data_IF_814296630099
#
_entry.id   IF_814296630099
#
_cell.length_a   1.000
_cell.length_b   1.000
_cell.length_c   1.000
_cell.angle_alpha   90.00
_cell.angle_beta   90.00
_cell.angle_gamma   90.00
#
_symmetry.space_group_name_H-M   'P 1'
#
loop_
_entity.id
_entity.type
_entity.pdbx_description
1 polymer ?
#
# COMPACT_ATOMS: atom_id res chain seq x y z
N UNK A 1 -2.90 -26.99 -15.57
CA UNK A 1 -2.59 -25.16 -16.05
C UNK A 1 -1.44 -25.05 -14.94
N UNK A 2 -1.43 -25.83 -13.51
CA UNK A 2 -0.62 -25.52 -12.40
C UNK A 2 0.82 -26.07 -13.01
N UNK A 3 1.91 -25.64 -13.20
CA UNK A 3 3.20 -25.41 -13.67
C UNK A 3 3.81 -25.75 -14.85
N UNK A 4 3.11 -25.13 -16.02
CA UNK A 4 3.17 -25.07 -17.77
C UNK A 4 3.49 -23.60 -17.30
N UNK A 5 4.46 -22.95 -18.14
CA UNK A 5 5.17 -21.82 -18.29
C UNK A 5 4.43 -21.05 -18.99
N UNK A 6 3.04 -21.18 -20.20
CA UNK A 6 2.43 -21.11 -21.01
C UNK A 6 0.83 -20.99 -20.14
N UNK A 7 1.22 -21.41 -19.72
CA UNK A 7 -0.60 -21.87 -18.62
C UNK A 7 -1.24 -20.50 -18.27
N UNK A 8 -0.61 -19.64 -17.21
CA UNK A 8 -0.76 -18.08 -17.13
C UNK A 8 -1.26 -17.34 -18.08
N UNK A 9 -0.43 -16.87 -18.67
CA UNK A 9 -0.48 -16.63 -20.28
C UNK A 9 -1.60 -16.54 -21.05
N UNK A 10 -2.07 -18.24 -20.96
CA UNK A 10 -3.07 -18.55 -22.10
C UNK A 10 -4.35 -18.40 -21.11
N UNK A 11 -4.17 -18.30 -19.80
CA UNK A 11 -5.45 -18.21 -18.52
C UNK A 11 -5.80 -16.56 -18.76
N UNK A 12 -5.11 -16.20 -19.01
CA UNK A 12 -5.57 -14.11 -18.88
C UNK A 12 -5.85 -14.14 -20.29
N UNK A 13 -5.31 -14.52 -21.32
CA UNK A 13 -6.31 -14.22 -22.58
C UNK A 13 -7.61 -14.93 -22.59
N UNK A 14 -7.47 -16.42 -21.99
CA UNK A 14 -9.01 -17.17 -21.80
C UNK A 14 -9.71 -16.32 -21.34
N UNK A 15 -9.22 -15.92 -20.09
CA UNK A 15 -10.41 -14.68 -18.95
C UNK A 15 -11.09 -13.52 -19.61
N UNK A 16 -10.12 -12.73 -20.63
CA UNK A 16 -9.83 -11.39 -20.57
C UNK A 16 -11.29 -10.87 -21.05
N UNK A 17 -12.35 -11.11 -21.57
CA UNK A 17 -13.63 -11.43 -22.54
C UNK A 17 -14.45 -10.98 -21.32
N UNK A 18 -14.59 -11.50 -20.01
CA UNK A 18 -15.34 -11.24 -18.82
C UNK A 18 -15.47 -10.06 -18.64
N UNK A 19 -14.93 -9.13 -19.08
CA UNK A 19 -14.87 -7.40 -18.63
C UNK A 19 -16.01 -7.18 -19.40
N UNK A 20 -16.27 -7.71 -20.69
CA UNK A 20 -17.10 -7.25 -21.68
C UNK A 20 -18.61 -7.52 -21.10
N UNK A 21 -18.69 -7.90 -19.89
CA UNK A 21 -20.00 -7.96 -18.98
C UNK A 21 -20.69 -7.17 -18.05
N UNK A 22 -19.86 -6.21 -18.18
CA UNK A 22 -20.01 -5.06 -16.96
C UNK A 22 -19.99 -3.74 -18.26
N UNK A 23 -21.04 -3.04 -18.18
CA UNK A 23 -21.11 -1.41 -18.82
C UNK A 23 -21.57 -0.36 -18.13
N UNK A 24 -21.79 -0.23 -16.87
CA UNK A 24 -21.77 0.26 -15.55
C UNK A 24 -20.46 0.29 -15.02
N UNK A 25 -20.31 -1.17 -14.07
CA UNK A 25 -19.51 -1.76 -13.40
C UNK A 25 -18.15 -1.13 -14.10
N UNK A 26 -16.84 -0.87 -13.29
CA UNK A 26 -15.56 -0.58 -13.43
C UNK A 26 -15.06 -2.18 -13.06
N UNK A 27 -14.74 -3.24 -14.19
CA UNK A 27 -13.98 -4.56 -13.78
C UNK A 27 -12.64 -4.27 -13.68
N UNK A 28 -11.61 -5.09 -12.31
CA UNK A 28 -10.51 -4.57 -11.97
C UNK A 28 -10.17 -6.83 -11.78
N UNK A 29 -9.50 -7.11 -12.48
CA UNK A 29 -9.41 -8.21 -13.02
C UNK A 29 -7.59 -8.71 -12.99
N UNK A 30 -7.43 -9.92 -11.82
CA UNK A 30 -5.99 -10.03 -11.58
C UNK A 30 -6.73 -11.85 -11.32
N UNK A 31 -5.58 -12.66 -12.15
CA UNK A 31 -5.76 -13.97 -12.51
C UNK A 31 -7.41 -14.39 -12.42
N UNK A 32 -7.68 -15.05 -11.46
CA UNK A 32 -9.16 -15.31 -11.31
C UNK A 32 -10.04 -14.42 -10.51
N UNK A 33 -9.20 -13.60 -9.69
CA UNK A 33 -10.27 -12.44 -9.31
C UNK A 33 -10.27 -11.40 -9.88
N UNK A 34 -11.88 -11.71 -10.09
CA UNK A 34 -12.44 -10.38 -10.80
C UNK A 34 -13.24 -9.33 -9.43
N UNK A 35 -13.29 -7.99 -9.55
CA UNK A 35 -13.63 -7.27 -8.82
C UNK A 35 -14.58 -6.21 -9.31
N UNK A 36 -15.87 -5.53 -9.46
CA UNK A 36 -16.11 -4.43 -9.90
C UNK A 36 -16.74 -3.35 -9.34
N UNK A 37 -16.11 -2.53 -9.75
CA UNK A 37 -16.37 -0.82 -8.82
C UNK A 37 -17.47 -0.11 -9.33
N UNK A 38 -18.30 -0.08 -8.52
CA UNK A 38 -19.61 1.08 -8.72
C UNK A 38 -19.94 1.81 -8.22
N UNK A 39 -20.10 3.04 -8.49
CA UNK A 39 -19.86 4.37 -8.19
C UNK A 39 -21.23 5.10 -8.42
N UNK A 40 -22.29 5.76 -7.73
CA UNK A 40 -23.24 6.63 -7.79
C UNK A 40 -24.29 7.03 -6.59
N UNK A 41 -25.33 7.56 -6.64
CA UNK A 41 -26.13 8.82 -5.42
C UNK A 41 -26.82 7.46 -4.81
N UNK A 42 -26.90 7.95 -3.65
CA UNK A 42 -27.90 7.17 -2.67
C UNK A 42 -29.21 7.45 -3.54
N UNK A 43 -29.74 8.07 -3.92
CA UNK A 43 -30.81 8.25 -4.71
C UNK A 43 -31.23 7.21 -5.79
N UNK A 44 -30.07 6.77 -6.45
CA UNK A 44 -30.21 5.84 -7.71
C UNK A 44 -30.69 4.49 -7.00
N UNK A 45 -30.28 4.20 -5.87
CA UNK A 45 -29.49 3.13 -5.23
C UNK A 45 -30.79 1.45 -5.86
N UNK A 46 -32.15 1.80 -6.07
CA UNK A 46 -33.32 0.74 -6.75
C UNK A 46 -32.76 0.60 -8.11
N UNK A 47 -32.63 1.55 -8.85
CA UNK A 47 -31.92 1.68 -10.51
C UNK A 47 -30.18 0.70 -10.39
N UNK A 48 -29.78 0.97 -9.33
CA UNK A 48 -28.57 0.56 -9.13
C UNK A 48 -28.32 -0.52 -8.85
N UNK A 49 -28.66 -1.30 -7.48
CA UNK A 49 -29.22 -2.52 -7.49
C UNK A 49 -29.45 -3.73 -8.49
N UNK A 50 -30.96 -3.25 -9.09
CA UNK A 50 -30.99 -4.20 -10.26
C UNK A 50 -30.00 -4.36 -12.05
N UNK A 51 -29.44 -3.13 -11.83
CA UNK A 51 -28.70 -2.64 -12.98
C UNK A 51 -27.08 -3.99 -12.67
N UNK A 52 -26.56 -3.71 -11.71
CA UNK A 52 -25.39 -4.69 -10.76
C UNK A 52 -25.84 -5.98 -10.47
N UNK A 53 -27.10 -6.52 -10.14
CA UNK A 53 -27.44 -7.60 -10.53
C UNK A 53 -27.65 -8.45 -11.76
N UNK A 54 -28.41 -7.60 -12.96
CA UNK A 54 -28.60 -7.98 -14.41
C UNK A 54 -27.20 -8.44 -14.66
N UNK A 55 -25.67 -6.95 -14.43
CA UNK A 55 -24.76 -7.18 -15.07
C UNK A 55 -23.93 -9.24 -14.37
N UNK A 56 -23.93 -9.19 -13.10
CA UNK A 56 -23.34 -10.32 -12.13
C UNK A 56 -23.93 -11.46 -13.07
N UNK A 57 -25.35 -11.82 -13.28
CA UNK A 57 -25.93 -12.41 -14.18
C UNK A 57 -25.59 -13.01 -15.49
N UNK A 58 -24.50 -11.20 -15.99
CA UNK A 58 -23.97 -12.01 -17.70
C UNK A 58 -23.29 -12.61 -17.35
N UNK A 59 -22.24 -12.29 -16.16
CA UNK A 59 -21.32 -13.15 -15.59
C UNK A 59 -21.23 -14.39 -15.63
N UNK A 60 -22.45 -14.70 -14.54
CA UNK A 60 -22.69 -16.34 -14.50
C UNK A 60 -23.07 -17.34 -15.69
N UNK A 61 -23.80 -16.34 -16.77
CA UNK A 61 -23.81 -16.67 -18.39
C UNK A 61 -22.78 -17.03 -19.09
N UNK A 62 -21.30 -15.75 -18.68
CA UNK A 62 -20.15 -16.16 -19.37
C UNK A 62 -19.49 -17.21 -18.82
N UNK A 63 -19.69 -17.63 -17.32
CA UNK A 63 -19.12 -18.77 -17.24
C UNK A 63 -19.64 -20.06 -17.24
N UNK A 64 -21.05 -19.82 -17.65
CA UNK A 64 -22.08 -20.97 -18.23
C UNK A 64 -21.28 -21.40 -19.39
N UNK A 65 -21.61 -20.43 -20.70
CA UNK A 65 -20.78 -20.38 -21.85
C UNK A 65 -19.15 -21.19 -21.98
N UNK A 66 -18.34 -20.71 -20.67
CA UNK A 66 -16.83 -20.88 -21.00
C UNK A 66 -16.43 -22.57 -20.06
N UNK A 67 -17.86 -22.83 -19.68
CA UNK A 67 -17.72 -24.06 -18.85
C UNK A 67 -17.13 -23.76 -17.55
N UNK A 68 -16.69 -22.65 -16.96
CA UNK A 68 -16.01 -22.12 -15.45
C UNK A 68 -17.21 -22.43 -14.81
N UNK A 69 -16.93 -23.11 -13.44
CA UNK A 69 -17.86 -23.04 -12.56
C UNK A 69 -18.10 -22.00 -11.39
N UNK A 70 -18.96 -21.14 -11.16
CA UNK A 70 -18.85 -19.79 -10.67
C UNK A 70 -19.43 -20.03 -9.04
N UNK A 71 -18.08 -20.01 -8.47
CA UNK A 71 -18.60 -20.12 -6.48
C UNK A 71 -19.04 -18.86 -6.07
N UNK A 72 -20.29 -19.00 -6.13
CA UNK A 72 -21.39 -17.80 -5.35
C UNK A 72 -21.05 -17.63 -4.11
N UNK A 73 -21.00 -18.69 -3.31
CA UNK A 73 -20.85 -18.81 -1.68
C UNK A 73 -19.40 -17.72 -1.37
N UNK A 74 -18.11 -17.57 -2.71
CA UNK A 74 -17.31 -16.99 -2.42
C UNK A 74 -17.36 -15.25 -2.91
N UNK A 75 -18.25 -15.46 -3.69
CA UNK A 75 -18.49 -13.81 -3.77
C UNK A 75 -19.37 -12.96 -2.65
N UNK A 76 -19.22 -11.86 -2.57
CA UNK A 76 -19.79 -10.93 -1.71
C UNK A 76 -19.51 -9.52 -2.54
N UNK A 77 -20.45 -8.80 -1.82
CA UNK A 77 -19.81 -6.90 -2.01
C UNK A 77 -19.86 -6.31 -0.79
N UNK A 78 -19.06 -5.31 -0.88
CA UNK A 78 -18.85 -4.14 0.25
C UNK A 78 -18.86 -2.90 0.08
N UNK A 79 -19.36 -1.86 0.86
CA UNK A 79 -19.67 -0.88 0.56
C UNK A 79 -19.19 0.21 1.44
N UNK A 80 -18.57 1.19 0.67
CA UNK A 80 -17.63 2.48 1.26
C UNK A 80 -18.35 3.52 0.55
N UNK A 81 -18.15 4.27 2.05
CA UNK A 81 -19.54 5.71 1.79
C UNK A 81 -20.30 5.72 2.92
N UNK A 82 -21.40 5.63 2.60
CA UNK A 82 -22.59 5.23 3.27
C UNK A 82 -22.73 4.24 3.70
N UNK A 83 -21.87 3.63 4.87
CA UNK A 83 -22.52 2.09 5.16
C UNK A 83 -23.48 1.51 5.61
N UNK A 84 -24.64 2.37 5.86
CA UNK A 84 -26.15 2.06 6.25
C UNK A 84 -26.80 1.37 4.80
N UNK A 85 -26.24 1.55 3.55
CA UNK A 85 -27.15 1.26 2.38
C UNK A 85 -26.68 -0.20 2.57
N UNK A 86 -27.93 -1.00 2.35
CA UNK A 86 -27.98 -2.49 1.98
C UNK A 86 -28.59 -2.60 1.06
N UNK A 87 -27.74 -3.38 -0.15
CA UNK A 87 -28.40 -3.77 -1.21
C UNK A 87 -28.56 -5.37 -1.70
N UNK A 88 -30.17 -5.48 -2.26
CA UNK A 88 -30.76 -6.70 -2.22
C UNK A 88 -29.99 -7.23 -3.77
N UNK A 89 -28.38 -7.73 -3.70
CA UNK A 89 -27.75 -8.04 -4.99
C UNK A 89 -28.10 -9.62 -5.41
N UNK A 90 -27.83 -9.93 -6.61
CA UNK A 90 -28.29 -11.54 -6.32
C UNK A 90 -27.21 -11.96 -8.15
N UNK A 91 -26.69 -12.77 -7.92
CA UNK A 91 -26.04 -13.42 -9.05
C UNK A 91 -26.53 -14.87 -9.38
N UNK A 92 -27.03 -15.52 -10.60
CA UNK A 92 -27.86 -16.89 -10.60
C UNK A 92 -28.37 -16.83 -9.55
N UNK A 93 -29.47 -16.13 -9.31
CA UNK A 93 -30.55 -16.01 -8.22
C UNK A 93 -30.35 -15.96 -6.94
N UNK A 94 -28.64 -16.67 -6.58
CA UNK A 94 -28.36 -16.55 -5.07
C UNK A 94 -28.07 -14.96 -4.56
N UNK A 95 -28.50 -14.31 -3.44
CA UNK A 95 -28.02 -13.46 -2.52
C UNK A 95 -26.87 -13.04 -2.57
N UNK A 96 -26.27 -12.38 -2.78
CA UNK A 96 -24.52 -12.04 -2.34
C UNK A 96 -24.65 -11.92 -0.73
N UNK A 97 -23.69 -11.89 -0.26
CA UNK A 97 -23.45 -11.93 0.89
C UNK A 97 -22.72 -10.46 1.21
N UNK A 98 -23.08 -9.52 2.22
CA UNK A 98 -22.31 -8.31 2.42
C UNK A 98 -21.24 -8.27 3.22
N UNK A 99 -20.36 -7.81 2.92
CA UNK A 99 -18.86 -8.09 3.31
C UNK A 99 -18.72 -6.58 4.34
N UNK A 100 -17.89 -6.69 5.00
CA UNK A 100 -17.64 -5.79 6.10
C UNK A 100 -15.73 -5.56 6.27
N UNK A 101 -15.21 -6.26 5.82
CA UNK A 101 -13.81 -6.80 5.08
C UNK A 101 -14.09 -7.69 4.32
N UNK A 102 -12.39 -6.91 3.64
CA UNK A 102 -12.55 -7.83 2.35
C UNK A 102 -10.59 -8.34 2.15
N UNK A 103 -10.52 -9.60 1.70
CA UNK A 103 -8.45 -9.31 0.96
C UNK A 103 -8.53 -9.06 -0.27
N UNK A 104 -7.50 -8.47 -0.71
CA UNK A 104 -7.67 -8.04 -1.87
C UNK A 104 -6.01 -8.09 -2.16
N UNK A 105 -5.62 -8.98 -2.96
CA UNK A 105 -3.91 -9.31 -3.19
C UNK A 105 -3.66 -9.49 -2.21
N UNK A 106 -3.53 -9.98 -1.00
CA UNK A 106 -3.18 -10.46 0.50
C UNK A 106 -3.36 -9.06 1.41
N UNK A 107 -3.54 -7.95 0.70
CA UNK A 107 -3.95 -6.73 2.06
C UNK A 107 -5.22 -7.06 2.32
N UNK A 108 -5.62 -6.26 3.48
CA UNK A 108 -7.28 -6.68 4.16
C UNK A 108 -7.49 -5.16 4.46
N UNK A 109 -8.40 -4.77 4.41
CA UNK A 109 -9.16 -3.59 4.65
C UNK A 109 -11.16 -3.48 4.86
N UNK A 110 -11.17 -2.86 5.53
CA UNK A 110 -12.69 -2.86 5.90
C UNK A 110 -13.45 -1.67 4.94
N UNK A 111 -14.60 -2.02 5.32
CA UNK A 111 -15.89 -0.58 4.75
C UNK A 111 -15.14 0.72 4.91
N UNK A 112 -14.43 0.66 6.31
CA UNK A 112 -14.52 2.52 6.65
C UNK A 112 -12.95 2.72 5.97
N UNK A 113 -12.10 1.47 5.35
CA UNK A 113 -10.75 1.60 4.70
C UNK A 113 -9.84 1.81 5.47
N UNK A 114 -10.32 1.17 6.73
CA UNK A 114 -8.95 0.87 8.06
C UNK A 114 -8.29 -0.57 7.54
N UNK A 115 -6.83 -0.51 7.37
CA UNK A 115 -5.96 -1.58 7.63
C UNK A 115 -5.53 -2.30 8.97
N UNK A 116 -6.40 -2.18 9.78
CA UNK A 116 -6.18 -2.03 11.30
C UNK A 116 -5.77 -3.57 11.24
N UNK A 117 -6.89 -4.25 10.80
CA UNK A 117 -6.78 -6.13 11.07
C UNK A 117 -5.63 -6.60 10.57
N UNK A 118 -5.39 -5.49 9.19
CA UNK A 118 -3.94 -6.63 8.52
C UNK A 118 -3.04 -6.21 8.89
N UNK A 119 -2.73 -5.28 9.54
CA UNK A 119 -1.76 -4.39 10.51
C UNK A 119 -1.28 -5.41 11.63
N UNK A 120 -2.61 -5.53 12.71
CA UNK A 120 -2.59 -7.24 13.39
C UNK A 120 -2.08 -8.36 13.13
N UNK A 121 -2.82 -8.73 11.94
CA UNK A 121 -2.10 -10.25 11.84
C UNK A 121 -1.43 -10.23 11.37
N UNK A 122 0.01 -8.84 10.48
CA UNK A 122 1.42 -8.72 10.12
C UNK A 122 2.06 -8.87 11.23
N UNK A 123 1.80 -7.77 12.42
CA UNK A 123 2.50 -7.15 13.09
C UNK A 123 2.43 -8.78 14.55
N UNK A 124 1.23 -9.65 14.27
CA UNK A 124 0.96 -10.73 15.39
C UNK A 124 1.71 -11.88 14.84
N UNK A 125 1.89 -11.77 12.87
CA UNK A 125 2.70 -12.94 12.30
C UNK A 125 4.27 -12.78 12.86
N UNK A 126 4.79 -11.65 12.14
CA UNK A 126 6.22 -11.22 12.57
C UNK A 126 7.19 -11.43 13.55
N UNK A 127 5.80 -10.98 14.96
CA UNK A 127 6.75 -10.96 16.24
C UNK A 127 6.28 -12.40 17.12
N UNK A 128 5.77 -13.53 16.16
CA UNK A 128 5.97 -15.18 15.90
C UNK A 128 7.56 -15.63 15.58
N UNK A 129 7.62 -15.22 14.13
CA UNK A 129 8.68 -15.31 13.55
C UNK A 129 10.09 -14.55 14.26
N UNK A 130 9.91 -13.70 15.10
CA UNK A 130 11.17 -13.15 15.63
C UNK A 130 11.15 -13.83 17.30
N UNK A 131 10.53 -14.17 17.67
CA UNK A 131 10.13 -15.37 18.63
C UNK A 131 11.15 -16.65 18.06
N UNK A 132 10.60 -17.01 17.66
CA UNK A 132 11.27 -18.29 16.76
C UNK A 132 12.43 -18.28 16.14
N UNK A 133 12.84 -17.20 15.38
CA UNK A 133 14.41 -16.57 15.03
C UNK A 133 15.33 -16.22 16.19
N UNK A 134 14.99 -15.74 17.30
CA UNK A 134 15.71 -15.46 18.52
C UNK A 134 15.56 -16.48 19.28
N UNK A 135 14.59 -17.78 19.45
CA UNK A 135 15.08 -19.02 20.19
C UNK A 135 15.81 -20.03 20.02
N UNK A 136 15.72 -20.00 18.16
CA UNK A 136 16.44 -21.17 17.59
C UNK A 136 17.95 -20.92 16.91
N UNK A 137 18.20 -19.33 16.70
CA UNK A 137 19.64 -19.05 16.40
C UNK A 137 20.35 -18.65 17.33
N UNK A 138 21.91 -18.85 17.45
CA UNK A 138 22.58 -18.53 18.40
C UNK A 138 23.19 -17.04 17.72
N UNK A 139 23.82 -17.01 16.65
CA UNK A 139 24.60 -16.09 15.84
C UNK A 139 23.64 -15.03 15.59
N UNK A 140 24.02 -13.67 15.93
CA UNK A 140 23.31 -12.51 15.94
C UNK A 140 23.22 -11.94 14.54
N UNK A 141 24.39 -12.29 13.60
CA UNK A 141 24.51 -12.24 12.04
C UNK A 141 23.11 -13.12 11.29
N UNK A 142 23.17 -14.41 11.61
CA UNK A 142 21.77 -15.23 11.13
C UNK A 142 20.65 -15.16 12.06
N UNK A 143 20.58 -14.44 13.21
CA UNK A 143 19.63 -13.54 13.38
C UNK A 143 18.89 -12.23 12.72
N UNK A 144 19.63 -11.68 12.73
CA UNK A 144 19.36 -10.39 11.90
C UNK A 144 19.24 -10.41 10.04
N UNK A 145 20.12 -11.34 9.74
CA UNK A 145 19.38 -12.04 8.25
C UNK A 145 18.27 -12.97 8.14
N UNK A 146 17.72 -13.78 9.33
CA UNK A 146 16.34 -14.46 8.85
C UNK A 146 15.00 -13.43 9.37
N UNK A 147 15.60 -12.06 10.17
CA UNK A 147 14.65 -10.93 10.29
C UNK A 147 14.74 -10.84 8.87
N UNK A 148 15.75 -10.17 8.05
CA UNK A 148 15.77 -9.67 6.68
C UNK A 148 14.87 -10.01 6.04
N UNK A 149 14.89 -11.24 6.56
CA UNK A 149 14.28 -12.16 5.03
C UNK A 149 13.09 -12.85 5.14
N UNK A 150 12.46 -13.41 6.55
CA UNK A 150 11.41 -13.70 6.97
C UNK A 150 10.23 -12.79 7.52
N UNK A 151 10.90 -11.81 8.84
CA UNK A 151 9.86 -10.94 9.30
C UNK A 151 9.66 -9.64 8.73
N UNK A 152 10.65 -9.44 8.23
CA UNK A 152 10.41 -7.65 7.78
C UNK A 152 9.95 -7.46 6.11
N UNK A 153 9.85 -8.24 5.27
CA UNK A 153 9.06 -8.26 3.94
C UNK A 153 7.46 -8.52 4.04
N UNK A 154 6.89 -9.00 5.15
CA UNK A 154 5.39 -9.09 6.26
C UNK A 154 5.08 -7.49 6.91
N UNK A 155 6.31 -6.47 7.45
CA UNK A 155 6.14 -5.55 7.61
C UNK A 155 6.14 -4.27 6.72
N UNK A 156 6.47 -4.67 5.55
CA UNK A 156 6.96 -3.52 4.41
C UNK A 156 5.88 -4.06 3.28
N UNK A 157 5.31 -4.96 3.33
CA UNK A 157 4.03 -5.65 2.22
C UNK A 157 3.52 -4.75 1.96
N UNK A 158 2.90 -3.82 0.96
CA UNK A 158 2.31 -2.69 0.49
C UNK A 158 1.95 -1.62 1.44
N UNK A 159 3.52 -1.00 1.87
CA UNK A 159 4.10 0.28 2.79
C UNK A 159 3.19 1.43 1.78
N UNK A 160 3.44 1.78 0.60
CA UNK A 160 2.41 2.34 -0.19
C UNK A 160 0.93 2.80 0.02
N UNK A 161 0.37 1.59 0.36
CA UNK A 161 -1.01 1.91 0.87
C UNK A 161 -1.32 2.00 2.13
N UNK A 162 -0.34 1.10 2.92
CA UNK A 162 -0.66 1.72 4.74
C UNK A 162 0.14 2.92 4.77
N UNK A 163 0.70 3.21 4.41
CA UNK A 163 1.12 4.93 4.82
C UNK A 163 -0.41 5.93 4.83
N UNK A 164 -1.32 5.38 4.08
CA UNK A 164 -2.27 6.12 4.80
C UNK A 164 -2.97 5.60 6.06
N UNK A 165 -2.59 4.59 6.65
CA UNK A 165 -2.80 3.89 7.71
C UNK A 165 -2.37 4.90 9.35
N UNK A 166 -3.19 4.78 10.12
CA UNK A 166 -3.57 5.75 11.45
C UNK A 166 -2.24 5.55 12.12
N UNK A 167 -1.63 6.68 12.62
CA UNK A 167 -0.48 6.83 13.07
C UNK A 167 0.03 5.70 14.69
N UNK A 168 -0.89 4.90 15.02
CA UNK A 168 -1.37 3.99 15.65
C UNK A 168 -0.64 3.10 15.35
N UNK A 169 -0.73 2.48 14.26
CA UNK A 169 -0.84 1.35 12.94
C UNK A 169 0.72 1.29 12.95
N UNK A 170 0.65 2.46 12.48
CA UNK A 170 2.43 2.76 11.77
C UNK A 170 3.41 2.08 13.24
N UNK A 171 2.89 2.71 14.36
CA UNK A 171 3.79 2.54 15.68
C UNK A 171 4.00 1.00 15.80
N UNK A 172 2.62 0.32 15.55
CA UNK A 172 2.15 -1.02 15.88
C UNK A 172 3.96 -1.89 14.46
N UNK A 173 3.70 -0.99 13.54
CA UNK A 173 4.68 -1.83 12.86
C UNK A 173 5.84 -1.88 13.26
N UNK A 174 6.52 -0.52 13.89
CA UNK A 174 7.44 0.03 14.43
C UNK A 174 8.12 -0.61 15.46
N UNK A 175 6.64 -1.34 16.30
CA UNK A 175 7.55 -1.88 17.35
C UNK A 175 7.94 -2.94 17.52
N UNK A 176 7.77 -3.97 16.43
CA UNK A 176 8.38 -5.51 16.06
C UNK A 176 9.62 -5.28 15.75
N UNK A 177 10.83 -4.02 14.99
CA UNK A 177 11.67 -4.08 15.02
C UNK A 177 12.73 -3.44 15.99
N UNK A 178 11.89 -2.77 17.03
CA UNK A 178 11.67 -1.71 18.22
C UNK A 178 12.49 -3.47 19.27
N UNK A 179 11.21 -4.20 19.53
CA UNK A 179 11.38 -5.48 20.35
C UNK A 179 12.43 -6.66 19.97
N UNK A 180 12.70 -6.62 18.17
CA UNK A 180 13.29 -7.19 18.11
C UNK A 180 15.24 -6.97 17.94
N UNK A 181 15.39 -5.67 18.13
CA UNK A 181 16.53 -5.20 17.90
C UNK A 181 17.19 -5.38 20.07
N UNK A 182 16.02 -5.02 20.78
CA UNK A 182 16.19 -5.61 21.78
C UNK A 182 16.74 -6.82 22.60
N UNK A 183 15.39 -7.72 21.99
CA UNK A 183 15.98 -8.79 22.09
C UNK A 183 17.28 -9.21 21.60
N UNK A 184 17.81 -8.67 20.39
CA UNK A 184 19.39 -9.05 20.59
C UNK A 184 20.09 -8.21 20.80
N UNK A 185 20.04 -6.99 21.75
CA UNK A 185 21.19 -6.57 22.44
C UNK A 185 20.98 -6.84 23.89
N UNK A 186 19.78 -7.37 24.44
CA UNK A 186 19.23 -7.06 25.88
C UNK A 186 18.39 -6.43 26.47
N UNK A 187 17.47 -7.02 27.53
CA UNK A 187 16.47 -6.44 27.99
C UNK A 187 17.05 -5.01 29.11
N UNK A 188 18.16 -5.11 29.06
CA UNK A 188 18.73 -4.11 29.98
C UNK A 188 19.67 -3.05 28.99
N UNK A 189 19.62 -3.07 27.88
CA UNK A 189 20.39 -2.17 26.85
C UNK A 189 19.44 -0.59 27.25
N UNK A 190 20.34 0.33 27.32
CA UNK A 190 20.09 1.38 27.53
C UNK A 190 20.41 2.35 26.41
N UNK A 191 20.41 1.64 25.06
CA UNK A 191 20.71 2.68 23.92
C UNK A 191 19.37 2.54 23.36
N UNK A 192 19.06 3.90 22.86
CA UNK A 192 17.96 4.45 21.79
C UNK A 192 17.76 3.72 20.95
N UNK A 193 16.39 3.65 20.32
CA UNK A 193 16.18 2.58 19.17
C UNK A 193 17.13 2.71 18.04
N UNK A 194 17.18 4.41 17.77
CA UNK A 194 17.93 4.43 16.43
C UNK A 194 19.57 4.40 16.59
N UNK A 195 20.03 4.04 17.97
CA UNK A 195 21.51 3.36 17.92
C UNK A 195 21.30 1.88 18.20
N UNK A 196 20.20 1.25 18.67
CA UNK A 196 20.02 -0.04 18.25
C UNK A 196 20.31 -0.57 17.04
N UNK A 197 19.50 0.27 16.15
CA UNK A 197 19.61 -0.24 15.14
C UNK A 197 20.55 -0.23 14.20
N UNK A 198 21.41 1.20 14.38
CA UNK A 198 22.71 1.71 13.77
C UNK A 198 23.85 0.21 14.21
N UNK A 199 23.79 -0.03 15.33
CA UNK A 199 24.67 -0.99 15.86
C UNK A 199 24.31 -2.27 15.43
N UNK A 200 23.08 -2.67 14.72
CA UNK A 200 22.76 -4.27 14.11
C UNK A 200 23.13 -3.69 12.61
N UNK A 201 23.05 -2.69 12.09
CA UNK A 201 23.12 -2.56 10.91
C UNK A 201 21.87 -2.90 9.84
N UNK A 202 20.92 -2.15 11.34
CA UNK A 202 19.64 -1.76 10.14
C UNK A 202 19.48 -0.54 10.49
N UNK A 203 18.63 -0.30 9.10
CA UNK A 203 18.13 1.09 9.10
C UNK A 203 16.69 1.23 10.24
N UNK A 204 16.12 2.04 11.01
CA UNK A 204 14.69 2.27 11.40
C UNK A 204 13.53 1.92 10.53
N UNK A 205 12.70 1.02 10.66
CA UNK A 205 11.98 0.69 9.68
C UNK A 205 10.59 1.78 9.55
N UNK A 206 10.50 2.53 9.94
CA UNK A 206 9.93 3.81 9.57
C UNK A 206 10.63 4.81 8.13
N UNK A 207 11.93 4.37 8.49
CA UNK A 207 13.13 5.15 7.60
C UNK A 207 13.15 4.03 6.36
N UNK A 208 13.03 2.65 6.43
CA UNK A 208 12.90 1.72 5.63
C UNK A 208 11.50 1.66 4.46
N UNK A 209 10.42 2.06 5.17
CA UNK A 209 9.47 2.48 4.47
C UNK A 209 9.56 3.79 3.59
N UNK A 210 9.55 4.86 3.97
CA UNK A 210 10.18 6.02 3.36
C UNK A 210 10.82 5.71 2.06
N UNK A 211 12.00 5.29 2.77
CA UNK A 211 13.08 5.04 1.40
C UNK A 211 12.14 4.08 0.10
N UNK A 212 11.40 3.04 0.40
CA UNK A 212 10.93 1.96 -0.31
C UNK A 212 9.26 2.26 -1.27
N UNK A 213 8.85 3.83 -0.72
CA UNK A 213 8.20 4.70 -0.93
C UNK A 213 8.21 5.83 -1.79
N UNK A 214 9.67 6.68 -1.72
CA UNK A 214 9.95 6.95 -2.34
C UNK A 214 10.76 6.55 -3.85
N UNK A 215 11.26 5.42 -3.99
CA UNK A 215 11.65 4.49 -4.54
C UNK A 215 10.35 4.36 -5.51
N UNK A 216 9.43 3.84 -5.43
CA UNK A 216 7.91 3.32 -5.82
C UNK A 216 7.31 4.85 -6.96
N UNK A 217 7.18 5.58 -5.87
CA UNK A 217 7.28 7.22 -6.47
C UNK A 217 7.96 7.22 -7.53
N UNK A 218 9.34 7.53 -7.78
CA UNK A 218 10.23 7.85 -8.44
C UNK A 218 9.75 6.47 -9.68
N UNK A 219 9.19 5.17 -9.55
CA UNK A 219 9.12 4.20 -10.54
C UNK A 219 7.63 4.54 -11.44
N UNK A 220 6.82 5.50 -10.81
CA UNK A 220 5.26 6.16 -11.02
C UNK A 220 5.55 6.88 -12.30
N UNK A 221 6.39 7.84 -11.44
CA UNK A 221 7.07 9.50 -12.16
C UNK A 221 7.59 8.96 -13.63
N UNK A 222 8.34 8.33 -13.42
CA UNK A 222 9.86 7.86 -14.81
C UNK A 222 8.42 6.96 -15.42
N UNK A 223 7.71 6.57 -15.61
CA UNK A 223 6.55 5.46 -15.86
C UNK A 223 7.53 3.70 -15.86
N UNK A 224 8.06 3.74 -14.84
CA UNK A 224 8.57 2.16 -14.82
C UNK A 224 8.04 1.32 -14.40
N UNK A 225 6.39 1.52 -13.91
CA UNK A 225 5.99 0.54 -13.16
C UNK A 225 4.81 0.64 -14.55
N UNK A 226 3.68 -0.90 -14.47
CA UNK A 226 2.47 -1.09 -15.00
C UNK A 226 1.25 -0.59 -14.55
N UNK A 227 1.26 1.00 -14.01
CA UNK A 227 0.46 2.13 -13.43
C UNK A 227 -0.35 3.04 -14.60
N UNK A 228 -1.48 3.14 -14.90
CA UNK A 228 -2.06 3.89 -15.68
C UNK A 228 -1.24 5.45 -15.99
N UNK A 229 -1.10 6.37 -17.15
CA UNK A 229 -0.50 6.91 -17.46
C UNK A 229 -1.24 8.11 -16.77
N UNK A 230 -1.78 8.58 -15.77
CA UNK A 230 -2.24 9.52 -15.23
C UNK A 230 -2.56 9.58 -13.65
N UNK A 231 -1.31 8.56 -13.21
CA UNK A 231 -1.25 8.46 -11.28
C UNK A 231 -0.57 9.93 -10.57
N UNK A 232 0.34 10.53 -12.02
CA UNK A 232 1.19 11.84 -11.22
C UNK A 232 1.94 12.37 -12.41
N UNK A 233 1.74 13.38 -12.10
CA UNK A 233 2.15 14.77 -13.17
C UNK A 233 2.77 15.54 -12.83
N UNK A 234 4.36 15.74 -13.76
CA UNK A 234 5.17 16.76 -13.03
C UNK A 234 4.57 18.56 -12.92
N UNK A 235 4.66 19.52 -12.63
CA UNK A 235 4.28 20.59 -12.30
C UNK A 235 4.45 21.18 -13.52
N UNK A 236 3.03 21.68 -13.92
CA UNK A 236 3.49 22.89 -15.47
C UNK A 236 4.87 23.81 -14.78
N UNK A 237 5.62 23.97 -15.46
CA UNK A 237 6.52 25.26 -15.27
C UNK A 237 5.94 26.21 -15.86
N UNK A 238 6.43 27.09 -14.00
CA UNK A 238 5.72 28.51 -14.20
C UNK A 238 5.76 29.39 -15.18
N UNK A 239 4.89 30.68 -15.70
CA UNK A 239 5.74 31.79 -16.66
C UNK A 239 7.25 32.33 -15.67
N UNK A 240 7.19 32.06 -14.87
CA UNK A 240 8.03 32.88 -13.83
C UNK A 240 9.41 31.90 -13.46
N UNK A 241 10.82 32.66 -13.74
CA UNK A 241 11.89 31.72 -13.69
C UNK A 241 11.82 31.67 -12.64
N UNK A 242 11.36 30.53 -11.37
CA UNK A 242 11.69 30.08 -10.13
C UNK A 242 13.20 29.39 -9.97
N UNK A 243 13.77 29.52 -9.55
CA UNK A 243 15.37 29.21 -9.80
C UNK A 243 15.00 27.54 -9.45
N UNK A 244 14.25 26.91 -8.93
CA UNK A 244 13.94 25.62 -8.26
C UNK A 244 12.89 25.09 -9.23
N UNK A 245 12.39 24.80 -9.78
CA UNK A 245 11.38 24.56 -10.77
C UNK A 245 11.20 23.10 -11.43
N UNK A 246 12.61 22.74 -11.49
CA UNK A 246 12.87 21.72 -12.27
C UNK A 246 12.73 20.22 -11.47
N UNK A 247 11.83 19.61 -12.30
CA UNK A 247 11.68 18.24 -11.44
C UNK A 247 10.51 18.01 -10.15
N UNK A 248 9.60 19.32 -9.79
CA UNK A 248 8.69 19.85 -9.00
C UNK A 248 7.56 18.80 -9.90
N UNK A 249 6.72 17.89 -8.22
CA UNK A 249 5.56 17.31 -8.70
C UNK A 249 4.46 17.98 -8.35
N UNK A 250 3.22 18.44 -9.11
CA UNK A 250 2.46 18.48 -9.07
C UNK A 250 1.60 18.29 -7.52
N UNK A 251 1.34 19.23 -6.83
CA UNK A 251 0.18 18.97 -5.79
C UNK A 251 -0.98 18.95 -5.93
N UNK A 252 -1.87 18.21 -5.63
CA UNK A 252 -3.15 18.19 -5.48
C UNK A 252 -3.75 18.40 -3.69
N UNK A 253 -4.51 19.70 -3.65
CA UNK A 253 -4.86 20.31 -2.48
C UNK A 253 -5.95 19.58 -2.44
N UNK A 254 -6.48 19.33 -1.22
CA UNK A 254 -8.41 18.60 -0.88
C UNK A 254 -8.28 19.15 0.23
N UNK A 255 -9.55 19.51 0.76
CA UNK A 255 -9.99 19.60 2.29
C UNK A 255 -10.06 18.57 3.01
N UNK A 256 -10.12 17.18 2.17
CA UNK A 256 -10.21 16.29 3.16
C UNK A 256 -9.04 15.46 3.80
N UNK A 257 -8.33 15.30 5.15
CA UNK A 257 -7.56 15.04 5.79
C UNK A 257 -7.37 13.37 4.86
N UNK A 258 -7.88 12.50 4.83
CA UNK A 258 -7.98 11.03 4.75
C UNK A 258 -7.42 11.15 3.30
N UNK A 259 -7.60 12.11 2.24
CA UNK A 259 -7.47 12.47 1.03
C UNK A 259 -6.16 13.12 0.73
N UNK A 260 -5.70 13.70 1.50
CA UNK A 260 -4.05 13.88 1.60
C UNK A 260 -3.33 13.35 2.45
N UNK A 261 -3.34 12.40 2.71
CA UNK A 261 -2.69 11.25 3.24
C UNK A 261 -2.51 9.67 2.41
N UNK A 262 -3.23 9.92 1.26
CA UNK A 262 -3.49 9.48 -0.20
C UNK A 262 -1.53 9.12 -0.40
N UNK A 263 -1.59 7.92 -1.33
CA UNK A 263 -0.10 8.06 -1.48
C UNK A 263 0.39 8.92 -2.11
N UNK A 264 0.12 9.14 -3.61
CA UNK A 264 0.46 10.36 -4.29
C UNK A 264 0.27 11.45 -3.85
N UNK A 265 -0.63 12.09 -2.89
CA UNK A 265 -1.06 13.26 -2.59
C UNK A 265 0.38 13.87 -1.30
N UNK A 266 0.63 12.37 -0.33
CA UNK A 266 1.54 12.58 0.31
C UNK A 266 2.94 12.59 -0.44
N UNK A 267 3.41 11.72 -0.89
CA UNK A 267 4.46 11.69 -1.42
C UNK A 267 4.72 12.97 -2.73
N UNK A 268 4.10 13.45 -3.49
CA UNK A 268 4.38 15.04 -4.32
C UNK A 268 5.06 15.60 -3.66
N UNK A 269 4.86 15.60 -1.97
CA UNK A 269 5.00 16.54 -1.11
C UNK A 269 6.41 16.49 -0.66
N UNK A 270 6.41 14.69 -0.33
CA UNK A 270 7.67 14.70 0.35
C UNK A 270 9.03 14.79 -1.09
N UNK A 271 8.76 14.43 -1.96
CA UNK A 271 9.57 14.41 -3.30
C UNK A 271 9.72 15.92 -3.56
N UNK A 272 8.55 17.06 -3.09
CA UNK A 272 9.61 18.29 -3.58
C UNK A 272 10.50 18.66 -2.41
N UNK A 273 10.25 18.23 -1.41
CA UNK A 273 11.02 18.65 -0.55
C UNK A 273 12.53 17.47 -0.33
N UNK A 274 12.78 17.01 -1.25
CA UNK A 274 14.37 16.24 -1.61
C UNK A 274 14.93 17.30 -2.47
N UNK A 275 16.33 17.23 -1.91
CA UNK A 275 17.54 18.09 -3.05
C UNK A 275 16.95 17.88 -4.81
N UNK A 276 17.02 19.36 -5.35
CA UNK A 276 17.23 19.19 -6.62
C UNK A 276 18.16 18.41 -7.53
N UNK A 277 19.21 18.41 -6.72
CA UNK A 277 20.32 17.08 -7.50
C UNK A 277 19.48 15.46 -7.42
N UNK A 278 18.61 15.25 -6.28
CA UNK A 278 18.17 14.17 -6.44
C UNK A 278 17.02 13.91 -7.06
N UNK A 279 16.09 14.95 -7.32
CA UNK A 279 15.15 14.71 -8.25
C UNK A 279 14.77 14.99 -9.62
N UNK A 280 16.21 15.19 -9.71
CA UNK A 280 16.70 15.50 -11.53
C UNK A 280 17.53 14.35 -11.61
N UNK A 281 17.64 13.38 -11.00
CA UNK A 281 18.39 12.31 -11.33
C UNK A 281 17.27 11.20 -12.33
N UNK A 282 17.80 10.55 -13.48
CA UNK A 282 16.36 10.20 -14.75
C UNK A 282 16.91 8.51 -14.05
N UNK A 283 18.06 7.80 -14.09
CA UNK A 283 18.13 6.44 -13.73
C UNK A 283 17.88 6.03 -12.23
N UNK A 284 17.55 4.74 -12.17
CA UNK A 284 16.68 4.23 -11.08
C UNK A 284 17.37 3.82 -10.04
N UNK A 285 19.09 2.97 -10.79
CA UNK A 285 20.12 2.40 -10.17
C UNK A 285 20.48 3.91 -9.55
N UNK A 286 20.96 4.70 -9.96
CA UNK A 286 21.39 5.58 -9.52
C UNK A 286 20.75 6.93 -7.99
N UNK A 287 19.35 6.95 -8.67
CA UNK A 287 18.44 7.35 -7.50
C UNK A 287 18.59 6.30 -6.54
N UNK A 288 18.11 5.58 -6.62
CA UNK A 288 18.24 4.26 -5.53
C UNK A 288 19.37 4.84 -4.15
N UNK A 289 20.59 4.52 -5.25
CA UNK A 289 21.86 4.67 -3.83
C UNK A 289 21.82 6.29 -3.72
N UNK A 290 21.32 7.05 -4.33
CA UNK A 290 21.36 8.65 -3.60
C UNK A 290 19.96 9.20 -2.54
N UNK A 291 19.51 8.27 -2.54
CA UNK A 291 18.23 8.37 -1.77
C UNK A 291 18.31 7.57 -0.20
N UNK A 292 19.46 6.49 -0.57
CA UNK A 292 20.19 5.11 0.12
C UNK A 292 21.03 5.73 0.84
N UNK A 293 21.68 7.08 0.82
CA UNK A 293 22.90 7.83 1.20
C UNK A 293 21.92 9.17 1.86
N UNK A 294 21.28 9.74 1.07
CA UNK A 294 20.75 10.88 2.29
C UNK A 294 19.61 10.73 3.26
N UNK A 295 18.94 9.52 3.16
CA UNK A 295 18.23 9.13 4.03
C UNK A 295 18.69 8.32 5.16
N UNK A 296 19.85 7.91 5.17
CA UNK A 296 21.12 7.27 6.17
C UNK A 296 21.30 8.19 7.13
N UNK A 297 21.88 9.74 6.76
CA UNK A 297 21.90 10.63 7.09
C UNK A 297 20.30 11.81 8.60
N UNK A 298 20.78 12.36 9.10
CA UNK A 298 20.07 13.23 9.98
C UNK A 298 18.65 13.87 8.91
N UNK A 299 19.21 14.21 8.14
CA UNK A 299 18.61 14.52 6.53
C UNK A 299 17.07 13.93 6.21
N UNK A 300 17.05 12.53 6.98
CA UNK A 300 15.86 11.50 6.73
C UNK A 300 14.17 12.58 7.33
N UNK A 301 15.13 13.38 7.98
CA UNK A 301 13.76 13.96 9.07
C UNK A 301 13.30 15.28 8.15
N UNK A 302 14.46 15.98 7.07
CA UNK A 302 14.25 16.67 6.21
C UNK A 302 13.06 16.37 5.26
N UNK A 303 12.87 15.48 4.77
CA UNK A 303 12.10 14.83 3.90
C UNK A 303 10.47 14.74 4.66
N UNK A 304 10.48 14.79 5.84
CA UNK A 304 9.41 14.39 6.38
C UNK A 304 8.43 15.65 6.91
N UNK A 305 9.38 16.77 6.97
CA UNK A 305 9.49 17.94 7.41
C UNK A 305 10.72 19.23 6.91
N UNK A 306 10.16 20.29 5.93
CA UNK A 306 11.22 21.23 6.04
C UNK A 306 10.98 22.09 7.28
N UNK A 307 12.48 22.95 7.68
CA UNK A 307 12.77 23.49 8.52
C UNK A 307 11.17 24.48 9.19
N UNK A 308 10.58 24.95 8.35
CA UNK A 308 9.69 25.83 8.63
C UNK A 308 8.27 25.16 8.08
N UNK A 309 7.27 24.70 9.54
CA UNK A 309 6.15 24.39 9.77
C UNK A 309 5.73 23.29 10.56
N UNK A 310 4.69 24.03 11.60
CA UNK A 310 4.34 23.96 12.68
C UNK A 310 3.81 22.38 13.60
N UNK A 311 4.19 22.69 14.76
CA UNK A 311 3.16 21.34 15.41
C UNK A 311 2.44 20.30 15.78
N UNK A 312 2.36 19.60 14.54
CA UNK A 312 1.70 17.92 14.61
C UNK A 312 2.82 17.31 13.58
N UNK A 313 4.08 17.66 13.28
CA UNK A 313 5.24 16.81 13.11
C UNK A 313 5.96 16.51 14.42
N UNK A 314 5.97 17.10 15.36
CA UNK A 314 6.70 16.91 16.68
C UNK A 314 5.62 15.79 17.39
N UNK A 315 4.65 15.43 17.50
CA UNK A 315 4.01 13.85 17.86
C UNK A 315 4.70 12.91 17.26
N UNK A 316 4.99 12.84 15.62
CA UNK A 316 5.69 11.62 15.15
C UNK A 316 6.78 11.50 15.20
N UNK A 317 7.66 12.64 15.14
CA UNK A 317 9.14 12.82 15.46
C UNK A 317 9.05 12.44 16.59
N UNK A 318 8.76 12.98 18.02
CA UNK A 318 8.78 12.79 19.18
C UNK A 318 8.64 11.65 19.64
N UNK A 319 7.22 10.48 18.82
CA UNK A 319 7.14 9.17 19.36
C UNK A 319 7.68 8.37 18.70
N UNK A 320 9.07 8.59 17.16
CA UNK A 320 9.59 7.94 16.87
C UNK A 320 11.24 8.00 17.61
N UNK A 321 11.32 9.51 18.66
CA UNK A 321 12.88 9.45 19.07
C UNK A 321 13.18 8.75 20.77
N UNK A 322 11.95 8.64 20.65
CA UNK A 322 11.56 7.93 22.29
C UNK A 322 11.33 6.44 22.14
#
# INVERSE_FOLDING_TARGET
MQGSVLGPLLFLVFINDICESFCVGKPLLYADDLKVLYSFSPHELKNMQNCISKELNRVALWCLKWKLELNTAKCGWICFGNTSLNLDITINGEALSRLHTVVDLGLRYSQDLSFTEHILKQTSKSQRLIGYITRNLYNTESRILMYKVCARPLLEYCTFVLNSALIKNKLRLESVQRRFTLRILGTDCTLTYNSRCNKLGLDPLWRRRLKLNLIFFFKLLHKLSFTSDHAIQYAETSHYYIRNSLALVKQTHSKSSLYMNYFTCKFSRLWNNLPQSIRTIKSLSLFVRCIDAYCSSENALNVLAPVSVSHSTSEIIGTLDV
#
